data_IF_057362057695
#
_entry.id   IF_057362057695
#
_cell.length_a   1.000
_cell.length_b   1.000
_cell.length_c   1.000
_cell.angle_alpha   90.00
_cell.angle_beta   90.00
_cell.angle_gamma   90.00
#
_symmetry.space_group_name_H-M   'P 1'
#
loop_
_entity.id
_entity.type
_entity.pdbx_description
1 polymer ?
#
# COMPACT_ATOMS: atom_id res chain seq x y z
N UNK A 1 -13.58 6.64 12.39
CA UNK A 1 -11.61 6.63 12.06
C UNK A 1 -10.79 6.50 13.51
N UNK A 2 -9.54 6.18 13.35
CA UNK A 2 -8.92 5.87 14.50
C UNK A 2 -8.40 7.52 14.62
N UNK A 3 -8.35 8.09 15.65
CA UNK A 3 -7.25 9.54 15.95
C UNK A 3 -5.94 8.67 16.61
N UNK A 4 -5.25 10.12 16.35
CA UNK A 4 -3.70 10.25 16.81
C UNK A 4 -3.26 9.01 17.57
N UNK A 5 -3.85 9.13 18.95
CA UNK A 5 -2.96 8.84 20.11
C UNK A 5 -3.98 7.43 20.15
N UNK A 6 -4.84 6.96 19.81
CA UNK A 6 -5.35 5.59 19.40
C UNK A 6 -4.81 4.76 18.71
N UNK A 7 -3.97 5.17 17.37
CA UNK A 7 -3.51 4.65 16.19
C UNK A 7 -2.10 4.48 17.16
N UNK A 8 -1.31 5.21 17.93
CA UNK A 8 -0.17 5.21 18.37
C UNK A 8 0.16 3.87 19.10
N UNK A 9 -1.23 3.96 20.32
CA UNK A 9 -1.27 2.88 21.59
C UNK A 9 -1.31 1.69 20.48
N UNK A 10 -1.97 1.43 19.46
CA UNK A 10 -2.45 0.10 18.02
C UNK A 10 -1.28 -0.15 17.92
N UNK A 11 -0.11 0.65 17.44
CA UNK A 11 1.53 0.16 17.01
C UNK A 11 2.27 0.45 17.67
N UNK A 12 2.30 0.59 19.23
CA UNK A 12 2.97 0.68 19.90
C UNK A 12 4.11 -0.83 20.24
N UNK A 13 3.02 -1.84 20.28
CA UNK A 13 3.89 -3.30 20.55
C UNK A 13 4.55 -3.21 19.35
N UNK A 14 4.49 -2.89 17.58
CA UNK A 14 5.20 -2.95 16.93
C UNK A 14 6.26 -2.13 16.92
N UNK A 15 6.35 -0.82 17.26
CA UNK A 15 7.10 0.26 17.30
C UNK A 15 8.55 -0.30 18.05
N UNK A 16 8.10 -0.55 19.53
CA UNK A 16 8.68 -0.84 20.19
C UNK A 16 9.55 -2.36 20.05
N UNK A 17 8.92 -3.46 19.05
CA UNK A 17 9.54 -4.29 18.43
C UNK A 17 10.75 -4.27 17.74
N UNK A 18 10.33 -3.38 16.75
CA UNK A 18 11.06 -2.56 16.05
C UNK A 18 12.31 -1.97 16.48
N UNK A 19 12.13 -0.72 17.65
CA UNK A 19 13.06 -0.33 18.59
C UNK A 19 14.16 -1.25 19.01
N UNK A 20 13.72 -2.25 19.89
CA UNK A 20 14.43 -3.27 20.68
C UNK A 20 15.66 -3.83 19.06
N UNK A 21 15.03 -4.13 18.36
CA UNK A 21 15.80 -5.11 17.40
C UNK A 21 16.31 -4.33 16.65
N UNK A 22 16.23 -3.21 16.34
CA UNK A 22 17.42 -2.57 15.37
C UNK A 22 18.36 -2.08 16.38
N UNK A 23 18.00 -1.54 17.21
CA UNK A 23 18.95 -1.17 18.40
C UNK A 23 20.28 -2.39 18.51
N UNK A 24 19.43 -3.82 18.79
CA UNK A 24 20.52 -4.77 19.06
C UNK A 24 21.22 -4.71 17.60
N UNK A 25 20.62 -4.86 16.33
CA UNK A 25 21.39 -5.24 15.29
C UNK A 25 22.46 -4.09 15.12
N UNK A 26 21.99 -2.86 15.21
CA UNK A 26 22.99 -1.38 14.72
C UNK A 26 24.22 -1.48 15.84
N UNK A 27 24.10 -2.04 16.65
CA UNK A 27 25.16 -2.06 17.71
C UNK A 27 26.43 -2.76 17.10
N UNK A 28 25.69 -3.97 16.52
CA UNK A 28 26.91 -5.06 15.87
C UNK A 28 27.73 -4.79 14.58
N UNK A 29 26.77 -3.59 13.49
CA UNK A 29 27.22 -3.12 12.97
C UNK A 29 27.44 -1.95 12.53
N UNK A 30 28.21 -2.01 10.87
CA UNK A 30 29.01 -0.94 10.56
C UNK A 30 27.93 -0.05 10.54
N UNK A 31 27.99 1.50 10.59
CA UNK A 31 27.02 2.74 10.05
C UNK A 31 25.90 2.28 8.82
N UNK A 32 27.16 2.24 7.77
CA UNK A 32 26.46 1.49 6.14
C UNK A 32 25.78 0.57 5.87
N UNK A 33 25.87 -0.46 6.81
CA UNK A 33 25.32 -2.20 7.01
C UNK A 33 23.80 -1.90 7.99
N UNK A 34 24.08 -1.09 8.91
CA UNK A 34 22.98 -0.16 9.99
C UNK A 34 21.92 0.00 9.00
N UNK A 35 22.46 1.45 7.91
CA UNK A 35 21.44 2.30 7.43
C UNK A 35 20.88 1.15 6.26
N UNK A 36 21.35 0.12 5.86
CA UNK A 36 20.74 -0.88 4.71
C UNK A 36 19.61 -1.41 5.56
N UNK A 37 20.18 -2.00 6.40
CA UNK A 37 19.07 -2.71 7.47
C UNK A 37 17.59 -2.12 7.49
N UNK A 38 17.85 -0.67 8.02
CA UNK A 38 16.90 0.29 8.26
C UNK A 38 15.93 0.46 7.26
N UNK A 39 17.01 0.66 6.08
CA UNK A 39 15.96 1.13 4.55
C UNK A 39 15.30 -0.32 4.21
N UNK A 40 15.93 -1.42 4.31
CA UNK A 40 15.04 -2.56 3.92
C UNK A 40 13.75 -2.79 4.75
N UNK A 41 14.26 -2.71 5.92
CA UNK A 41 13.12 -2.65 6.76
C UNK A 41 11.51 -2.18 6.80
N UNK A 42 12.17 -0.46 6.58
CA UNK A 42 10.91 0.02 5.90
C UNK A 42 10.27 0.09 5.01
N UNK A 43 11.33 -0.60 3.44
CA UNK A 43 10.20 -1.03 2.19
C UNK A 43 9.46 -2.41 2.61
N UNK A 44 9.95 -2.81 3.51
CA UNK A 44 9.21 -4.52 3.84
C UNK A 44 8.26 -4.31 5.24
N UNK A 45 8.19 -2.95 5.78
CA UNK A 45 6.82 -2.33 6.39
C UNK A 45 5.92 -1.77 5.41
N UNK A 46 6.23 -1.03 4.48
CA UNK A 46 5.45 -0.96 3.33
C UNK A 46 4.57 -2.05 2.49
N UNK A 47 5.64 -2.95 2.15
CA UNK A 47 4.97 -4.06 0.92
C UNK A 47 4.02 -5.18 2.06
N UNK A 48 4.21 -5.36 3.88
CA UNK A 48 3.34 -5.58 4.46
C UNK A 48 1.78 -5.20 4.74
N UNK A 49 2.19 -3.28 4.80
CA UNK A 49 0.80 -2.75 4.89
C UNK A 49 0.65 -3.09 3.36
N UNK A 50 0.86 -2.72 2.18
CA UNK A 50 -0.03 -2.79 1.21
C UNK A 50 -0.36 -3.78 0.87
N UNK A 51 -0.02 -5.25 0.83
CA UNK A 51 -0.26 -6.09 0.79
C UNK A 51 -1.62 -6.76 1.63
N UNK A 52 -1.70 -5.99 2.99
CA UNK A 52 -2.53 -6.38 3.83
C UNK A 52 -4.23 -5.18 2.87
N UNK A 53 -3.70 -4.13 2.77
CA UNK A 53 -4.95 -3.23 1.90
C UNK A 53 -5.78 -3.94 0.64
N UNK A 54 -4.63 -4.55 0.15
CA UNK A 54 -4.72 -5.03 -1.47
C UNK A 54 -4.69 -5.77 -1.70
N UNK A 55 -5.21 -6.67 -2.22
CA UNK A 55 -5.01 -7.94 -3.00
C UNK A 55 -3.59 -7.66 -4.43
N UNK A 56 -2.72 -9.06 -4.75
CA UNK A 56 -2.60 -8.82 -6.08
C UNK A 56 -3.07 -8.29 -7.33
N UNK A 57 -2.66 -8.11 -8.18
CA UNK A 57 -3.33 -7.80 -9.55
C UNK A 57 -4.19 -8.80 -10.43
N UNK A 58 -2.97 -10.22 -9.95
CA UNK A 58 -2.91 -11.69 -10.93
C UNK A 58 -3.10 -12.53 -9.78
N UNK A 59 -3.41 -13.84 -10.20
CA UNK A 59 -3.59 -15.02 -9.37
C UNK A 59 -5.07 -15.05 -8.30
N UNK A 60 -5.05 -16.30 -7.39
CA UNK A 60 -5.94 -16.19 -6.96
C UNK A 60 -6.11 -15.44 -5.66
N UNK A 61 -7.78 -15.07 -5.20
CA UNK A 61 -7.44 -14.23 -4.22
C UNK A 61 -8.39 -15.03 -2.77
N UNK A 62 -7.86 -14.82 -2.03
CA UNK A 62 -8.11 -16.06 -0.06
C UNK A 62 -9.35 -15.45 -0.38
N UNK A 63 -10.10 -16.36 0.06
CA UNK A 63 -11.50 -16.41 0.34
C UNK A 63 -11.78 -16.04 1.42
N UNK A 64 -11.20 -15.65 2.58
CA UNK A 64 -11.64 -14.93 4.01
C UNK A 64 -11.15 -13.31 3.69
N UNK A 65 -10.57 -12.59 2.58
CA UNK A 65 -10.14 -11.49 2.11
C UNK A 65 -11.13 -10.59 1.76
N UNK A 66 -11.99 -9.57 3.02
CA UNK A 66 -12.69 -8.60 2.69
C UNK A 66 -11.89 -6.91 2.60
N UNK A 67 -12.85 -6.66 1.48
CA UNK A 67 -12.73 -4.84 1.66
C UNK A 67 -12.65 -4.37 2.85
N UNK A 68 -11.88 -3.70 3.79
CA UNK A 68 -11.58 -2.97 4.69
C UNK A 68 -12.81 -1.62 5.03
N UNK A 69 -12.97 -1.79 6.42
CA UNK A 69 -13.92 -0.69 6.31
C UNK A 69 -13.41 0.92 6.77
N UNK A 70 -13.92 2.03 6.71
CA UNK A 70 -13.44 3.29 7.17
C UNK A 70 -12.45 3.11 8.28
N UNK A 71 -12.65 2.15 8.97
CA UNK A 71 -12.15 2.57 10.53
C UNK A 71 -10.47 1.96 10.44
N UNK A 72 -10.49 0.64 9.94
CA UNK A 72 -9.60 -0.10 9.52
C UNK A 72 -8.53 0.69 8.22
N UNK A 73 -9.08 1.03 7.49
CA UNK A 73 -8.19 2.27 6.37
C UNK A 73 -7.81 3.60 7.26
N UNK A 74 -7.81 4.06 8.65
CA UNK A 74 -7.65 5.14 9.14
C UNK A 74 -6.67 4.41 9.73
N UNK A 75 -6.57 3.57 9.99
CA UNK A 75 -5.65 2.39 10.96
C UNK A 75 -3.88 2.33 10.41
N UNK A 76 -4.23 1.65 9.14
CA UNK A 76 -3.30 1.64 7.83
C UNK A 76 -3.13 3.19 6.78
N UNK A 77 -3.75 4.15 7.31
CA UNK A 77 -3.39 5.28 6.99
C UNK A 77 -2.01 6.05 8.15
N UNK A 78 -2.74 5.64 9.19
CA UNK A 78 -1.62 6.13 10.70
C UNK A 78 -0.73 5.14 10.90
N UNK A 79 -0.88 4.20 10.30
CA UNK A 79 0.78 3.12 10.49
C UNK A 79 1.20 3.44 9.30
N UNK A 80 1.49 4.09 8.07
CA UNK A 80 2.20 4.33 7.56
C UNK A 80 3.30 5.81 7.95
N UNK A 81 1.90 6.74 9.00
CA UNK A 81 2.78 7.72 9.07
C UNK A 81 3.80 7.63 10.26
N UNK A 82 3.04 7.14 11.17
CA UNK A 82 3.71 5.94 12.43
C UNK A 82 4.83 6.02 11.99
N UNK A 83 5.14 4.93 11.44
CA UNK A 83 6.68 3.96 10.47
C UNK A 83 7.57 4.74 10.39
N UNK A 84 6.74 5.91 9.11
CA UNK A 84 7.95 7.17 8.56
C UNK A 84 8.43 7.82 9.68
N UNK A 85 7.70 8.77 10.86
CA UNK A 85 8.60 9.21 11.51
C UNK A 85 9.05 8.42 12.48
N UNK A 86 9.18 7.12 12.61
CA UNK A 86 9.60 6.09 13.38
C UNK A 86 11.14 5.82 12.39
N UNK A 87 11.06 5.85 11.09
CA UNK A 87 12.43 5.23 10.39
C UNK A 87 12.56 6.67 10.22
N UNK A 88 12.20 7.99 10.30
CA UNK A 88 12.76 9.22 9.98
C UNK A 88 13.66 9.26 11.51
N UNK A 89 13.31 9.40 12.35
CA UNK A 89 14.01 9.71 13.64
C UNK A 89 14.23 11.04 14.06
N UNK A 90 13.62 12.15 13.34
CA UNK A 90 13.71 13.28 12.88
C UNK A 90 15.57 13.53 12.41
N UNK A 91 15.91 12.90 11.90
CA UNK A 91 17.28 12.53 11.19
C UNK A 91 18.03 12.70 12.25
N UNK A 92 17.72 12.26 13.54
CA UNK A 92 19.13 11.65 14.58
C UNK A 92 19.32 10.70 14.37
N UNK A 93 20.54 10.11 14.41
CA UNK A 93 21.00 8.92 14.74
C UNK A 93 21.24 7.94 13.87
N UNK A 94 21.11 6.86 13.22
CA UNK A 94 20.85 6.21 11.93
C UNK A 94 19.19 6.41 11.15
N UNK A 95 18.57 7.36 11.59
CA UNK A 95 17.66 7.84 11.19
C UNK A 95 17.65 7.94 9.54
N UNK A 96 16.79 7.66 8.49
CA UNK A 96 16.46 7.85 7.33
C UNK A 96 16.40 9.29 6.72
N UNK A 97 17.02 9.68 5.74
CA UNK A 97 16.62 10.95 5.03
C UNK A 97 15.08 11.19 4.38
N UNK A 98 14.28 11.98 4.36
CA UNK A 98 12.68 11.49 3.52
C UNK A 98 12.74 11.52 2.44
N UNK A 99 14.31 12.11 1.67
CA UNK A 99 14.20 11.03 0.36
C UNK A 99 14.64 10.07 0.18
N UNK A 100 15.18 9.21 1.02
CA UNK A 100 15.46 7.55 0.98
C UNK A 100 14.08 7.00 1.49
N UNK A 101 13.24 7.71 2.25
CA UNK A 101 11.69 6.91 3.24
C UNK A 101 10.72 7.38 1.57
N UNK A 102 10.65 8.29 1.06
CA UNK A 102 9.58 8.59 -0.37
C UNK A 102 10.15 7.94 -1.48
N UNK A 103 10.08 6.42 -1.40
CA UNK A 103 10.09 5.99 -2.38
C UNK A 103 9.21 5.70 -3.21
N UNK A 104 9.43 5.60 -4.43
CA UNK A 104 8.20 4.87 -5.56
C UNK A 104 6.88 4.19 -5.08
N UNK A 105 7.57 3.02 -4.01
CA UNK A 105 6.52 2.39 -3.12
C UNK A 105 5.53 3.28 -1.95
N UNK A 106 6.19 3.88 -1.31
CA UNK A 106 5.81 5.01 -0.36
C UNK A 106 4.30 5.57 -0.72
N UNK A 107 5.09 6.27 -1.96
CA UNK A 107 3.76 7.00 -2.78
C UNK A 107 2.71 6.51 -3.50
N UNK A 108 2.78 4.73 -3.62
CA UNK A 108 1.80 4.42 -4.18
C UNK A 108 0.97 3.55 -3.23
N UNK A 109 1.72 3.22 -1.88
CA UNK A 109 1.17 3.28 -0.58
C UNK A 109 -0.47 3.95 -0.10
N UNK A 110 0.38 5.34 -0.28
CA UNK A 110 -0.19 6.44 0.38
C UNK A 110 -1.21 6.69 -0.75
N UNK A 111 -1.01 6.74 -1.90
CA UNK A 111 -2.05 7.25 -3.15
C UNK A 111 -3.64 6.26 -2.81
N UNK A 112 -2.89 4.89 -2.80
CA UNK A 112 -3.43 3.54 -2.52
C UNK A 112 -4.93 3.52 -1.28
N UNK A 113 -4.19 4.34 -0.40
CA UNK A 113 -4.99 4.26 1.28
C UNK A 113 -5.86 5.68 0.65
N UNK A 114 -5.26 6.89 0.32
CA UNK A 114 -6.12 7.80 -0.08
C UNK A 114 -7.04 7.46 -1.00
N UNK A 115 -6.87 6.86 -1.76
CA UNK A 115 -8.10 6.16 -2.78
C UNK A 115 -9.19 5.27 -2.44
N UNK A 116 -8.89 4.42 -1.24
CA UNK A 116 -9.38 3.70 -0.75
C UNK A 116 -11.01 4.03 -0.55
N UNK A 117 -11.54 4.83 0.25
CA UNK A 117 -12.89 5.33 0.22
C UNK A 117 -13.79 5.66 -1.70
N UNK A 118 -13.28 6.02 -2.34
CA UNK A 118 -13.08 6.45 -3.57
C UNK A 118 -14.51 5.72 -4.42
N UNK A 119 -15.25 6.08 -4.84
CA UNK A 119 -16.13 5.07 -5.78
C UNK A 119 -15.40 4.53 -6.66
N UNK A 120 -15.53 2.83 -7.00
CA UNK A 120 -15.17 2.31 -8.37
C UNK A 120 -15.47 3.14 -9.62
N UNK A 121 -16.48 3.78 -9.67
CA UNK A 121 -16.70 4.75 -11.42
C UNK A 121 -15.77 5.42 -11.26
N UNK A 122 -15.71 6.29 -9.98
CA UNK A 122 -14.39 7.74 -10.28
C UNK A 122 -13.17 6.90 -10.39
N UNK A 123 -12.54 5.71 -9.40
CA UNK A 123 -11.60 5.18 -9.52
C UNK A 123 -10.96 4.37 -11.10
N UNK A 124 -12.19 3.64 -11.69
CA UNK A 124 -11.60 3.69 -13.37
C UNK A 124 -11.82 4.88 -14.16
N UNK A 125 -12.42 5.90 -14.16
CA UNK A 125 -12.01 7.05 -14.68
C UNK A 125 -11.01 7.67 -14.49
N UNK A 126 -10.49 7.72 -13.14
CA UNK A 126 -9.12 8.18 -12.78
C UNK A 126 -7.88 7.19 -13.58
N UNK A 127 -8.07 6.00 -13.44
CA UNK A 127 -7.36 4.98 -13.92
C UNK A 127 -7.42 5.25 -15.59
N UNK A 128 -8.19 5.22 -16.66
CA UNK A 128 -8.35 6.11 -17.46
C UNK A 128 -7.65 7.00 -17.94
N UNK A 129 -7.90 8.22 -17.14
CA UNK A 129 -7.35 9.39 -17.58
C UNK A 129 -5.90 9.33 -17.23
N UNK A 130 -5.56 8.60 -16.19
CA UNK A 130 -4.00 8.35 -15.97
C UNK A 130 -3.25 7.54 -17.50
N UNK A 131 -3.89 6.76 -17.91
CA UNK A 131 -3.05 5.83 -18.76
C UNK A 131 -2.76 6.78 -20.00
N UNK A 132 -3.96 8.28 -20.28
CA UNK A 132 -4.04 8.97 -21.33
C UNK A 132 -2.47 9.39 -21.27
N UNK A 133 -1.86 9.85 -19.94
CA UNK A 133 -0.09 10.24 -19.64
C UNK A 133 0.42 9.27 -19.47
N UNK A 134 0.74 8.09 -20.28
CA UNK A 134 1.15 6.95 -19.85
C UNK A 134 1.65 6.59 -18.78
N UNK A 135 0.90 7.04 -17.30
CA UNK A 135 1.15 6.76 -15.64
C UNK A 135 0.15 5.30 -15.55
N UNK A 136 1.01 4.22 -15.76
CA UNK A 136 0.37 2.97 -14.74
C UNK A 136 -0.22 3.03 -13.51
N UNK A 137 -1.24 3.22 -13.13
CA UNK A 137 -1.46 3.48 -11.76
C UNK A 137 -2.11 1.70 -11.44
N UNK A 138 -1.59 1.19 -11.65
CA UNK A 138 -1.51 -0.32 -11.44
C UNK A 138 -2.22 -0.44 -9.53
N UNK A 139 -2.10 0.13 -8.30
CA UNK A 139 -2.69 0.11 -7.25
C UNK A 139 -4.39 0.68 -7.40
N UNK A 140 -4.48 1.35 -8.67
CA UNK A 140 -5.97 1.66 -9.39
C UNK A 140 -6.81 -0.03 -9.33
N UNK A 141 -6.40 -0.49 -10.22
CA UNK A 141 -6.67 -1.55 -10.76
C UNK A 141 -6.59 -2.78 -9.99
N UNK A 142 -5.45 -3.17 -8.88
CA UNK A 142 -5.72 -3.66 -7.90
C UNK A 142 -6.67 -3.29 -6.60
N UNK A 143 -7.41 -2.52 -6.25
CA UNK A 143 -8.40 -1.92 -5.74
C UNK A 143 -9.48 -2.07 -6.01
N UNK A 144 -10.05 -1.73 -7.29
CA UNK A 144 -10.82 -2.00 -8.71
C UNK A 144 -11.27 -3.72 -8.56
N UNK A 145 -10.06 -4.22 -8.93
CA UNK A 145 -10.65 -5.69 -9.04
C UNK A 145 -10.58 -6.58 -7.56
N UNK A 146 -10.41 -5.96 -6.47
CA UNK A 146 -10.22 -6.01 -5.07
C UNK A 146 -12.25 -5.95 -4.87
N UNK A 147 -12.62 -4.34 -5.07
CA UNK A 147 -13.86 -4.47 -4.68
C UNK A 147 -14.93 -5.29 -6.01
N UNK A 148 -14.55 -5.38 -7.38
CA UNK A 148 -15.17 -6.18 -7.94
C UNK A 148 -15.69 -7.87 -7.41
N UNK A 149 -14.51 -8.17 -6.84
CA UNK A 149 -14.09 -9.54 -6.86
C UNK A 149 -15.45 -9.88 -4.76
N UNK A 150 -14.99 -8.79 -4.22
CA UNK A 150 -15.09 -8.66 -2.54
C UNK A 150 -15.81 -8.13 -1.69
N UNK A 151 -16.53 -6.79 -2.68
CA UNK A 151 -17.59 -5.75 -2.00
C UNK A 151 -18.49 -6.20 -2.18
N UNK A 152 -19.85 -6.47 -1.12
CA UNK A 152 -21.38 -6.74 -1.38
C UNK A 152 -22.07 -5.57 -1.66
N UNK A 153 -22.99 -6.01 -2.34
CA UNK A 153 -23.91 -4.86 -2.97
C UNK A 153 -24.18 -4.97 -4.19
N UNK A 154 -23.08 -5.10 -5.22
CA UNK A 154 -23.08 -5.32 -7.24
C UNK A 154 -24.08 -6.07 -7.26
N UNK A 155 -25.23 -5.77 -8.14
CA UNK A 155 -26.08 -6.74 -9.02
C UNK A 155 -25.08 -7.72 -9.62
N UNK A 156 -25.29 -8.99 -10.31
CA UNK A 156 -25.06 -9.72 -11.04
C UNK A 156 -23.95 -8.96 -12.14
N UNK A 157 -25.27 -8.24 -12.90
CA UNK A 157 -24.59 -7.62 -14.15
C UNK A 157 -23.65 -6.65 -13.80
N UNK A 158 -23.42 -5.53 -13.12
CA UNK A 158 -22.52 -4.72 -13.16
C UNK A 158 -21.38 -5.89 -12.37
N UNK A 159 -21.81 -6.59 -11.76
CA UNK A 159 -20.07 -7.25 -11.32
C UNK A 159 -19.68 -7.84 -12.76
N UNK A 160 -20.36 -8.53 -13.43
CA UNK A 160 -20.07 -8.92 -14.80
C UNK A 160 -19.43 -8.15 -15.94
N UNK A 161 -20.24 -6.65 -16.02
CA UNK A 161 -19.76 -6.07 -17.17
C UNK A 161 -18.22 -5.38 -15.98
N UNK A 162 -18.04 -4.95 -14.88
CA UNK A 162 -17.11 -4.48 -13.85
C UNK A 162 -15.90 -6.13 -14.62
N UNK A 163 -16.27 -7.30 -14.57
CA UNK A 163 -15.12 -8.08 -14.82
C UNK A 163 -14.64 -7.97 -16.33
N UNK A 164 -15.56 -7.57 -17.27
CA UNK A 164 -14.86 -7.57 -18.48
C UNK A 164 -14.26 -6.40 -18.91
N UNK A 165 -14.12 -5.08 -18.40
CA UNK A 165 -13.87 -3.91 -18.51
C UNK A 165 -12.90 -4.49 -17.54
N UNK A 166 -12.03 -4.82 -16.60
CA UNK A 166 -11.05 -5.56 -15.69
C UNK A 166 -10.27 -5.97 -16.48
N UNK A 167 -11.24 -7.18 -17.76
CA UNK A 167 -10.04 -8.41 -18.42
C UNK A 167 -9.77 -7.80 -19.65
N UNK A 168 -10.02 -6.77 -20.14
CA UNK A 168 -10.04 -5.55 -21.42
C UNK A 168 -8.75 -4.79 -21.09
N UNK A 169 -8.37 -4.24 -19.44
CA UNK A 169 -7.44 -3.54 -19.30
C UNK A 169 -5.94 -4.52 -18.98
N UNK A 170 -6.23 -5.50 -18.10
CA UNK A 170 -5.16 -6.68 -18.13
C UNK A 170 -4.85 -7.01 -19.72
N UNK A 171 -5.52 -7.37 -20.60
CA UNK A 171 -5.40 -7.36 -21.85
C UNK A 171 -4.31 -6.57 -22.76
N UNK A 172 -4.91 -5.16 -22.53
CA UNK A 172 -4.25 -4.11 -23.05
C UNK A 172 -2.70 -3.95 -22.29
N UNK A 173 -2.57 -4.24 -21.48
CA UNK A 173 -1.40 -4.40 -20.71
C UNK A 173 -0.49 -5.14 -20.78
N UNK A 174 -1.09 -6.72 -21.49
CA UNK A 174 -0.28 -7.54 -21.72
C UNK A 174 0.22 -7.43 -22.96
N UNK A 175 -0.62 -6.77 -23.76
CA UNK A 175 0.15 -6.49 -24.96
C UNK A 175 0.98 -5.23 -25.16
N UNK A 176 0.86 -4.26 -24.38
CA UNK A 176 2.17 -3.58 -24.00
C UNK A 176 3.17 -3.49 -23.50
N UNK A 177 3.25 -4.63 -22.85
CA UNK A 177 4.52 -5.14 -22.40
C UNK A 177 5.13 -6.35 -22.98
N UNK A 178 4.64 -6.36 -24.22
CA UNK A 178 4.88 -8.09 -25.37
C UNK A 178 5.53 -6.82 -26.10
N UNK A 179 5.25 -5.89 -26.61
CA UNK A 179 5.43 -5.01 -27.76
C UNK A 179 6.84 -3.93 -27.12
N UNK A 180 6.97 -4.00 -25.91
CA UNK A 180 8.35 -3.17 -25.13
C UNK A 180 9.59 -4.17 -24.75
#
# INVERSE_FOLDING_TARGET
PFTGDEADSALAPLTEYLDKNLETLCISLSTLMAQEVIKRTWDEALNMIESTVVIPLYGQIESSRRVMNPRQISLAQWAVQILYDFFHADGAGLGLAKKVLETRRYIQVSSLLASYGTETSRLRREYELALLGSREKEYLLRLIRFRIERQDGLSYTERDEARRWLDQQLTKRKEIRNRS
#
